data_IF_451590580486
#
_entry.id   IF_451590580486
#
_cell.length_a   1.000
_cell.length_b   1.000
_cell.length_c   1.000
_cell.angle_alpha   90.00
_cell.angle_beta   90.00
_cell.angle_gamma   90.00
#
_symmetry.space_group_name_H-M   'P 1'
#
loop_
_entity.id
_entity.type
_entity.pdbx_description
1 polymer ?
#
# COMPACT_ATOMS: atom_id res chain seq x y z
N UNK A 1 -0.55 -73.47 5.09
CA UNK A 1 -1.32 -72.52 6.27
C UNK A 1 -1.16 -71.56 6.62
N UNK A 2 -2.18 -70.20 6.49
CA UNK A 2 -3.71 -70.10 6.15
C UNK A 2 -3.98 -68.62 6.19
N UNK A 3 -4.86 -68.33 5.05
CA UNK A 3 -5.23 -66.86 4.75
C UNK A 3 -5.77 -66.31 6.40
N UNK A 4 -6.95 -64.99 6.14
CA UNK A 4 -6.10 -63.36 6.69
C UNK A 4 -6.90 -62.90 7.89
N UNK A 5 -6.80 -61.77 8.63
CA UNK A 5 -7.98 -61.23 8.87
C UNK A 5 -7.65 -59.67 9.45
N UNK A 6 -7.73 -58.69 9.02
CA UNK A 6 -8.97 -57.62 7.82
C UNK A 6 -8.81 -56.21 8.15
N UNK A 7 -8.97 -55.80 6.58
CA UNK A 7 -9.05 -54.43 7.14
C UNK A 7 -10.50 -53.70 7.44
N UNK A 8 -10.39 -52.53 8.33
CA UNK A 8 -12.59 -51.88 8.35
C UNK A 8 -12.60 -51.44 7.05
N UNK A 9 -13.28 -52.36 6.11
CA UNK A 9 -14.08 -51.85 5.19
C UNK A 9 -15.30 -51.87 5.87
N UNK A 10 -15.29 -50.13 5.93
CA UNK A 10 -16.73 -49.44 6.13
C UNK A 10 -16.24 -48.08 5.28
N UNK A 11 -17.24 -47.76 4.52
CA UNK A 11 -18.85 -48.26 3.93
C UNK A 11 -18.93 -47.77 2.42
N UNK A 12 -19.23 -48.88 1.86
CA UNK A 12 -19.82 -48.41 0.13
C UNK A 12 -21.25 -47.66 0.48
N UNK A 13 -22.11 -47.92 1.56
CA UNK A 13 -23.61 -47.61 2.01
C UNK A 13 -23.27 -46.24 2.26
N UNK A 14 -22.74 -45.64 2.78
CA UNK A 14 -22.97 -44.12 3.57
C UNK A 14 -22.48 -42.97 2.40
N UNK A 15 -22.09 -43.16 1.18
CA UNK A 15 -21.75 -42.64 -0.11
C UNK A 15 -22.42 -42.72 -1.05
N UNK A 16 -23.22 -43.71 -0.76
CA UNK A 16 -24.17 -44.02 -2.13
C UNK A 16 -25.52 -43.69 -1.55
N UNK A 17 -26.03 -43.02 -0.20
CA UNK A 17 -27.04 -42.40 -0.09
C UNK A 17 -26.68 -41.01 0.14
N UNK A 18 -25.66 -40.63 -0.07
CA UNK A 18 -25.22 -38.81 0.08
C UNK A 18 -25.36 -38.45 -1.59
N UNK A 19 -24.89 -39.30 -2.62
CA UNK A 19 -25.39 -39.27 -3.98
C UNK A 19 -26.23 -39.09 -4.59
N UNK A 20 -27.37 -39.98 -3.89
CA UNK A 20 -29.04 -40.09 -4.40
C UNK A 20 -29.40 -38.75 -3.45
N UNK A 21 -29.46 -38.58 -2.40
CA UNK A 21 -29.95 -37.15 -1.91
C UNK A 21 -29.05 -35.89 -2.87
N UNK A 22 -28.18 -36.03 -3.26
CA UNK A 22 -27.83 -34.88 -3.69
C UNK A 22 -28.47 -34.56 -5.15
N UNK A 23 -28.54 -36.20 -6.09
CA UNK A 23 -29.35 -36.12 -7.29
C UNK A 23 -30.50 -35.28 -7.30
N UNK A 24 -31.39 -36.25 -6.22
CA UNK A 24 -32.93 -35.64 -6.06
C UNK A 24 -32.89 -34.29 -5.76
N UNK A 25 -32.11 -33.64 -4.96
CA UNK A 25 -32.45 -32.32 -4.94
C UNK A 25 -31.95 -31.34 -6.31
N UNK A 26 -31.00 -31.69 -7.20
CA UNK A 26 -30.53 -31.48 -8.11
C UNK A 26 -31.75 -31.50 -9.15
N UNK A 27 -32.76 -33.04 -8.74
CA UNK A 27 -33.78 -33.25 -9.76
C UNK A 27 -34.78 -32.39 -9.43
N UNK A 28 -34.94 -32.04 -8.41
CA UNK A 28 -36.11 -31.09 -7.48
C UNK A 28 -35.82 -29.79 -8.44
N UNK A 29 -34.75 -29.70 -8.10
CA UNK A 29 -34.42 -27.68 -9.24
C UNK A 29 -34.39 -28.13 -10.65
N UNK A 30 -34.80 -29.40 -11.16
CA UNK A 30 -34.68 -29.60 -12.30
C UNK A 30 -33.39 -29.37 -13.32
N UNK A 31 -32.51 -29.88 -12.70
CA UNK A 31 -30.95 -29.74 -13.01
C UNK A 31 -30.59 -30.78 -13.55
N UNK A 32 -30.14 -31.40 -14.33
CA UNK A 32 -29.97 -32.86 -15.21
C UNK A 32 -28.75 -33.50 -14.51
N UNK A 33 -29.17 -34.91 -13.62
CA UNK A 33 -28.61 -35.48 -12.46
C UNK A 33 -26.95 -36.10 -13.25
N UNK A 34 -26.84 -35.70 -14.63
CA UNK A 34 -25.23 -36.07 -14.70
C UNK A 34 -24.68 -34.95 -15.03
N UNK A 35 -24.81 -33.41 -14.04
CA UNK A 35 -24.19 -32.55 -14.29
C UNK A 35 -22.97 -32.96 -13.72
N UNK A 36 -21.83 -31.68 -13.82
CA UNK A 36 -20.30 -31.81 -13.40
C UNK A 36 -20.80 -31.49 -11.80
N UNK A 37 -22.01 -31.14 -10.94
CA UNK A 37 -22.02 -31.25 -9.52
C UNK A 37 -21.89 -32.21 -9.50
N UNK A 38 -22.90 -33.12 -9.58
CA UNK A 38 -22.79 -34.81 -9.13
C UNK A 38 -21.47 -35.38 -9.28
N UNK A 39 -20.69 -34.91 -10.41
CA UNK A 39 -19.22 -35.52 -10.21
C UNK A 39 -18.35 -34.65 -9.26
N UNK A 40 -18.39 -33.44 -9.55
CA UNK A 40 -17.90 -33.20 -7.99
C UNK A 40 -18.03 -33.63 -7.17
N UNK A 41 -19.34 -33.35 -6.28
CA UNK A 41 -19.89 -34.36 -4.86
C UNK A 41 -19.18 -35.67 -5.10
N UNK A 42 -18.75 -36.61 -5.76
CA UNK A 42 -18.78 -37.54 -5.40
C UNK A 42 -16.86 -37.45 -5.18
N UNK A 43 -16.15 -36.44 -5.43
CA UNK A 43 -14.56 -36.73 -5.48
C UNK A 43 -13.96 -35.59 -4.53
N UNK A 44 -15.18 -34.70 -4.31
CA UNK A 44 -14.79 -33.53 -3.27
C UNK A 44 -15.62 -34.11 -2.03
N UNK A 45 -14.51 -33.56 -0.71
CA UNK A 45 -14.79 -33.46 0.61
C UNK A 45 -15.82 -32.38 1.14
N UNK A 46 -17.63 -32.42 1.45
CA UNK A 46 -17.85 -31.06 1.50
C UNK A 46 -17.90 -30.58 3.51
N UNK A 47 -18.07 -29.71 3.91
CA UNK A 47 -18.18 -29.56 5.12
C UNK A 47 -19.45 -29.23 5.34
N UNK A 48 -20.33 -28.59 4.58
CA UNK A 48 -21.48 -28.18 4.91
C UNK A 48 -22.82 -29.86 5.07
N UNK A 49 -22.41 -31.12 4.61
CA UNK A 49 -22.83 -32.14 4.58
C UNK A 49 -22.63 -33.40 6.46
N UNK A 50 -23.55 -33.31 6.76
CA UNK A 50 -23.19 -34.22 8.46
C UNK A 50 -23.00 -35.16 7.79
N UNK A 51 -22.52 -35.40 8.87
CA UNK A 51 -22.01 -37.35 8.99
C UNK A 51 -23.46 -37.60 9.82
N UNK A 52 -24.10 -38.60 9.66
CA UNK A 52 -25.54 -38.95 10.11
C UNK A 52 -25.24 -39.14 11.57
N UNK A 53 -26.47 -38.49 12.82
CA UNK A 53 -26.15 -38.50 14.10
C UNK A 53 -26.73 -39.99 14.75
N UNK A 54 -25.64 -40.57 15.20
CA UNK A 54 -26.33 -42.11 16.21
C UNK A 54 -27.25 -41.06 17.40
N UNK A 55 -28.14 -41.90 17.77
CA UNK A 55 -29.05 -41.66 18.13
C UNK A 55 -29.10 -41.52 19.82
N UNK A 56 -29.65 -40.39 20.15
CA UNK A 56 -30.17 -40.07 22.01
C UNK A 56 -29.24 -39.66 22.86
N UNK A 57 -29.43 -38.57 23.16
CA UNK A 57 -28.51 -37.97 24.43
C UNK A 57 -28.81 -36.34 24.22
N UNK A 58 -29.11 -35.93 25.75
CA UNK A 58 -29.59 -34.01 25.15
C UNK A 58 -28.13 -33.23 25.32
N UNK A 59 -28.54 -32.06 24.43
CA UNK A 59 -27.89 -31.44 23.72
C UNK A 59 -27.11 -31.00 24.97
N UNK A 60 -25.51 -31.31 24.85
CA UNK A 60 -24.46 -30.36 25.55
C UNK A 60 -24.09 -29.37 24.54
N UNK A 61 -24.44 -28.45 24.43
CA UNK A 61 -23.53 -27.37 23.26
C UNK A 61 -21.93 -27.27 24.09
N UNK A 62 -21.08 -27.76 22.92
CA UNK A 62 -19.80 -27.04 23.32
C UNK A 62 -20.02 -25.75 23.34
N UNK A 63 -19.98 -24.79 24.38
CA UNK A 63 -18.96 -23.09 24.50
C UNK A 63 -17.49 -23.80 24.29
N UNK A 64 -17.19 -24.08 23.34
CA UNK A 64 -15.45 -23.87 23.21
C UNK A 64 -15.21 -23.63 21.38
N UNK A 65 -15.73 -22.21 21.08
CA UNK A 65 -15.38 -21.82 19.91
C UNK A 65 -13.45 -21.38 20.14
N UNK A 66 -12.64 -22.88 19.85
CA UNK A 66 -11.24 -22.79 19.78
C UNK A 66 -11.13 -21.87 18.99
N UNK A 67 -10.05 -20.97 19.03
CA UNK A 67 -9.55 -19.86 18.02
C UNK A 67 -8.99 -20.85 17.10
N UNK A 68 -9.13 -21.49 15.95
CA UNK A 68 -8.25 -22.09 15.02
C UNK A 68 -7.12 -20.90 14.83
N UNK A 69 -6.09 -21.92 14.85
CA UNK A 69 -4.64 -20.88 14.66
C UNK A 69 -4.90 -20.82 13.28
N UNK A 70 -4.81 -19.18 12.61
CA UNK A 70 -5.27 -19.01 11.08
C UNK A 70 -3.19 -19.23 11.03
N UNK A 71 -3.14 -20.28 10.89
CA UNK A 71 -1.94 -20.50 9.97
C UNK A 71 -2.23 -20.22 8.43
N UNK A 72 -1.58 -19.34 8.25
CA UNK A 72 -1.44 -17.92 7.25
C UNK A 72 -0.58 -19.46 5.66
N UNK A 73 -0.83 -20.97 6.55
CA UNK A 73 -0.29 -21.66 5.45
C UNK A 73 -0.89 -21.88 4.48
N UNK A 74 -0.22 -21.60 3.42
CA UNK A 74 -0.49 -21.77 1.58
C UNK A 74 -1.66 -21.46 1.37
N UNK A 75 -2.18 -20.21 1.08
CA UNK A 75 -2.99 -19.70 0.36
C UNK A 75 -2.36 -19.56 -0.91
N UNK A 76 -3.08 -19.39 -1.93
CA UNK A 76 -2.69 -19.31 -3.23
C UNK A 76 -2.20 -17.67 -3.71
N UNK A 77 -1.30 -16.97 -3.86
CA UNK A 77 -0.50 -15.67 -3.89
C UNK A 77 -1.93 -14.85 -4.04
N UNK A 78 -3.03 -15.04 -4.92
CA UNK A 78 -4.19 -13.92 -5.27
C UNK A 78 -4.80 -14.12 -3.21
N UNK A 79 -4.88 -15.13 -2.99
CA UNK A 79 -6.09 -15.32 -1.47
C UNK A 79 -5.01 -15.31 -0.13
N UNK A 80 -3.64 -14.48 -0.46
CA UNK A 80 -2.99 -14.10 0.96
C UNK A 80 -3.33 -12.81 1.73
N UNK A 81 -3.41 -12.61 2.45
CA UNK A 81 -3.90 -11.01 3.30
C UNK A 81 -2.82 -10.29 3.12
N UNK A 82 -3.17 -9.01 2.35
CA UNK A 82 -2.28 -8.15 2.17
C UNK A 82 -2.07 -6.70 2.88
N UNK A 83 -1.81 -6.81 4.07
CA UNK A 83 -1.28 -5.44 4.79
C UNK A 83 -1.27 -4.34 4.48
N UNK A 84 -1.52 -3.52 3.99
CA UNK A 84 -0.97 -2.20 3.87
C UNK A 84 -0.33 -1.72 5.09
N UNK A 85 0.95 -0.50 5.30
CA UNK A 85 1.14 0.26 5.99
C UNK A 85 0.58 1.40 7.02
N UNK A 86 0.72 0.92 8.44
CA UNK A 86 -0.50 2.27 8.99
C UNK A 86 -0.49 3.38 8.56
N UNK A 87 -1.80 4.30 8.45
CA UNK A 87 -1.54 5.57 8.18
C UNK A 87 -1.29 5.68 6.64
N UNK A 88 -1.69 4.32 6.04
CA UNK A 88 -1.34 4.34 4.18
C UNK A 88 -2.63 5.42 3.27
N UNK A 89 -2.60 5.54 2.52
CA UNK A 89 -3.27 6.29 1.55
C UNK A 89 -3.19 6.60 0.39
N UNK A 90 -4.04 6.38 -0.84
CA UNK A 90 -3.36 7.31 -2.06
C UNK A 90 -3.51 8.83 -2.42
N UNK A 91 -2.59 9.44 -2.71
CA UNK A 91 -2.20 10.91 -2.73
C UNK A 91 -2.98 11.38 -4.17
N UNK A 92 -2.18 10.56 -4.96
CA UNK A 92 -2.57 10.77 -6.66
C UNK A 92 -3.00 9.13 -7.01
N UNK A 93 -4.00 8.67 -7.15
CA UNK A 93 -4.22 7.18 -7.42
C UNK A 93 -3.71 6.90 -8.39
N UNK A 94 -2.99 5.15 -8.43
CA UNK A 94 -2.17 5.09 -9.45
C UNK A 94 -0.51 5.83 -9.15
N UNK A 95 -0.09 6.78 -8.69
CA UNK A 95 0.65 7.24 -8.50
C UNK A 95 1.82 7.99 -7.69
N UNK A 96 0.98 8.22 -6.76
CA UNK A 96 1.67 8.87 -5.30
C UNK A 96 1.07 8.12 -4.38
N UNK A 97 1.75 7.68 -3.57
CA UNK A 97 1.12 7.07 -2.08
C UNK A 97 1.48 8.01 -0.66
N UNK A 98 1.25 7.41 0.64
CA UNK A 98 1.51 8.03 1.58
C UNK A 98 1.27 7.05 2.36
N UNK A 99 1.88 6.92 3.40
CA UNK A 99 2.38 5.88 4.66
C UNK A 99 3.03 6.12 6.13
N UNK A 100 2.72 5.75 7.24
CA UNK A 100 4.07 4.96 8.29
C UNK A 100 4.76 4.36 7.44
N UNK A 101 6.18 4.74 8.47
CA UNK A 101 7.11 3.30 7.86
C UNK A 101 6.75 2.09 7.74
N UNK A 102 7.21 1.54 6.93
CA UNK A 102 6.65 0.51 6.41
C UNK A 102 7.26 -0.89 7.47
N UNK A 103 6.40 -1.97 7.59
CA UNK A 103 7.29 -3.00 8.50
C UNK A 103 7.27 -4.39 7.54
N UNK A 104 8.23 -5.28 7.61
CA UNK A 104 7.91 -6.82 7.54
C UNK A 104 6.44 -6.73 6.48
N UNK A 105 5.70 -7.02 7.65
CA UNK A 105 4.29 -7.85 6.99
C UNK A 105 3.93 -6.57 5.96
N UNK A 106 4.00 -5.60 5.61
CA UNK A 106 3.30 -4.79 4.74
C UNK A 106 4.35 -4.71 3.27
N UNK A 107 5.67 -5.99 3.04
CA UNK A 107 6.00 -5.50 1.88
C UNK A 107 5.70 -6.53 1.14
N UNK A 108 4.81 -7.48 1.49
CA UNK A 108 4.10 -8.35 0.14
C UNK A 108 3.07 -7.50 -0.25
N UNK A 109 2.42 -6.38 0.50
CA UNK A 109 1.49 -4.98 0.07
C UNK A 109 2.19 -4.38 -1.07
N UNK A 110 3.34 -4.26 -0.40
CA UNK A 110 4.06 -2.63 -1.53
C UNK A 110 4.45 -3.27 -2.77
N UNK A 111 5.15 -4.51 -2.66
CA UNK A 111 5.34 -5.42 -3.95
C UNK A 111 3.68 -5.13 -4.56
N UNK A 112 2.72 -5.65 -4.23
CA UNK A 112 1.38 -6.11 -5.10
C UNK A 112 0.71 -4.21 -5.72
N UNK A 113 1.35 -3.88 -4.63
CA UNK A 113 0.83 -2.23 -5.54
C UNK A 113 2.30 -1.55 -6.94
N UNK A 114 3.35 -1.96 -6.88
CA UNK A 114 3.83 -1.83 -8.15
C UNK A 114 5.06 -0.57 -7.59
N UNK A 115 5.22 -0.89 -6.51
CA UNK A 115 5.71 0.84 -6.06
C UNK A 115 7.21 0.34 -6.49
N UNK A 116 7.46 1.90 -7.34
CA UNK A 116 9.29 1.84 -7.65
C UNK A 116 9.68 3.10 -7.33
N UNK A 117 9.50 3.55 -6.40
CA UNK A 117 10.23 4.12 -5.66
C UNK A 117 9.49 4.71 -4.70
N UNK A 118 10.45 4.68 -3.23
CA UNK A 118 10.25 5.19 -1.54
C UNK A 118 11.29 6.33 -1.37
N UNK A 119 10.07 7.42 -0.90
CA UNK A 119 10.80 8.82 -0.06
C UNK A 119 10.80 8.15 1.51
N UNK A 120 12.09 8.40 2.13
CA UNK A 120 11.89 8.16 3.40
C UNK A 120 12.46 9.76 4.17
N UNK A 121 11.28 9.89 4.88
CA UNK A 121 11.34 11.80 5.44
C UNK A 121 12.72 11.77 7.03
N UNK A 122 12.88 10.76 7.39
CA UNK A 122 13.57 10.87 8.56
C UNK A 122 14.92 10.67 8.55
N UNK A 123 15.50 11.35 9.73
CA UNK A 123 17.11 11.22 9.13
C UNK A 123 17.88 9.34 10.29
N UNK A 124 16.58 9.25 10.57
CA UNK A 124 16.87 7.90 11.31
C UNK A 124 17.23 6.78 10.63
N UNK A 125 18.42 5.93 10.67
CA UNK A 125 18.72 4.47 9.64
C UNK A 125 18.11 3.63 9.23
N UNK A 126 17.83 3.45 8.19
CA UNK A 126 17.16 3.02 7.47
C UNK A 126 17.21 1.32 8.16
N UNK A 127 16.68 0.17 8.91
CA UNK A 127 16.66 -0.99 9.32
C UNK A 127 17.04 -1.48 8.00
N UNK A 128 18.25 -3.05 8.01
CA UNK A 128 18.86 -3.70 6.95
C UNK A 128 17.72 -4.66 6.30
N UNK A 129 16.63 -5.13 7.31
CA UNK A 129 15.78 -5.50 6.84
C UNK A 129 14.68 -4.87 5.46
N UNK A 130 14.56 -3.57 5.31
CA UNK A 130 14.10 -2.37 4.90
C UNK A 130 15.04 -2.32 3.70
N UNK A 131 16.07 -2.16 3.93
CA UNK A 131 17.05 -1.80 2.99
C UNK A 131 17.10 -3.30 1.83
N UNK A 132 17.26 -4.48 2.41
CA UNK A 132 16.88 -5.79 1.87
C UNK A 132 15.69 -6.05 1.03
N UNK A 133 14.67 -5.73 1.31
CA UNK A 133 13.64 -5.72 0.44
C UNK A 133 13.29 -4.92 -0.67
N UNK A 134 13.74 -3.49 0.24
CA UNK A 134 13.79 -2.20 -1.40
C UNK A 134 14.54 -2.78 -2.45
N UNK A 135 15.90 -3.35 -2.24
CA UNK A 135 16.82 -4.02 -3.17
C UNK A 135 16.73 -4.91 -3.77
N UNK A 136 15.62 -6.35 -2.98
CA UNK A 136 15.15 -7.30 -3.68
C UNK A 136 14.04 -7.15 -4.65
N UNK A 137 13.34 -5.98 -4.34
CA UNK A 137 12.26 -5.64 -5.02
C UNK A 137 12.36 -4.52 -5.70
N UNK A 138 14.23 -4.03 -6.58
CA UNK A 138 14.15 -3.07 -7.01
C UNK A 138 13.30 -2.01 -7.14
N UNK A 139 13.25 -1.56 -6.03
CA UNK A 139 12.94 0.00 -5.81
C UNK A 139 14.08 0.40 -5.41
N UNK A 140 13.87 2.10 -5.93
CA UNK A 140 14.85 3.06 -5.34
C UNK A 140 14.44 4.24 -4.53
N UNK A 141 15.36 4.38 -3.48
CA UNK A 141 14.91 4.44 -2.51
C UNK A 141 15.96 6.23 -1.85
N UNK A 142 15.47 6.94 -1.94
CA UNK A 142 15.42 8.14 -1.50
C UNK A 142 15.07 8.42 -0.03
N UNK A 143 16.37 9.02 0.49
CA UNK A 143 16.29 9.63 2.36
C UNK A 143 16.27 11.13 2.25
N UNK A 144 15.22 11.63 2.60
CA UNK A 144 15.54 13.32 2.69
C UNK A 144 15.27 13.60 3.97
N UNK A 145 16.08 14.20 4.52
CA UNK A 145 16.04 14.43 6.21
C UNK A 145 14.86 15.80 6.50
N UNK A 146 13.97 15.47 6.58
CA UNK A 146 12.62 16.60 6.89
C UNK A 146 13.00 17.03 9.02
N UNK A 147 13.49 17.69 8.93
CA UNK A 147 13.28 18.52 10.27
C UNK A 147 12.19 18.13 10.37
N UNK A 148 11.21 18.19 12.55
CA UNK A 148 10.09 18.03 12.56
C UNK A 148 9.59 19.61 13.23
N UNK A 149 8.52 20.48 12.43
CA UNK A 149 8.14 21.57 13.33
C UNK A 149 7.82 21.22 14.63
N UNK A 150 8.85 21.05 15.64
CA UNK A 150 8.46 20.44 17.12
C UNK A 150 9.19 21.42 17.83
N UNK A 151 8.31 22.71 18.97
CA UNK A 151 9.13 23.80 19.98
C UNK A 151 10.16 24.31 19.14
N UNK A 152 11.09 24.48 19.29
CA UNK A 152 11.94 25.47 18.02
C UNK A 152 12.85 25.31 16.80
N UNK A 153 12.30 24.00 16.59
CA UNK A 153 12.72 23.38 15.51
C UNK A 153 11.14 23.39 14.15
N UNK A 154 12.30 23.57 12.90
CA UNK A 154 11.58 23.86 11.89
C UNK A 154 11.63 23.21 10.49
N UNK A 155 10.90 22.65 9.69
CA UNK A 155 11.53 21.89 8.77
C UNK A 155 11.69 23.66 7.80
N UNK A 156 12.82 23.11 7.00
CA UNK A 156 13.80 23.80 6.33
C UNK A 156 13.28 23.54 4.44
N UNK A 157 13.20 25.01 3.92
CA UNK A 157 12.62 25.02 3.10
C UNK A 157 13.22 24.17 1.55
N UNK A 158 14.73 24.21 2.13
CA UNK A 158 15.99 23.79 1.00
C UNK A 158 15.26 22.17 1.09
N UNK A 159 15.21 21.34 2.03
CA UNK A 159 14.88 20.24 2.37
C UNK A 159 13.33 19.64 1.67
N UNK A 160 12.79 20.26 1.63
CA UNK A 160 11.55 20.41 1.30
C UNK A 160 11.15 20.43 -0.09
N UNK A 161 12.01 21.44 -0.79
CA UNK A 161 12.32 21.65 -2.41
C UNK A 161 12.72 20.36 -3.09
N UNK A 162 13.82 19.81 -1.75
CA UNK A 162 14.65 18.33 -2.41
C UNK A 162 13.33 16.82 -2.79
N UNK A 163 12.59 16.92 -1.03
CA UNK A 163 11.47 16.21 -1.24
C UNK A 163 10.73 16.52 -2.34
N UNK A 164 10.25 17.59 -2.86
CA UNK A 164 8.72 17.88 -3.68
C UNK A 164 9.55 17.86 -5.46
N UNK A 165 11.03 17.91 -5.71
CA UNK A 165 11.79 17.29 -6.84
C UNK A 165 11.58 16.21 -7.32
N UNK A 166 11.63 15.26 -6.56
CA UNK A 166 11.94 13.89 -6.13
C UNK A 166 10.27 13.43 -6.79
N UNK A 167 9.09 14.21 -5.78
CA UNK A 167 7.87 13.56 -5.92
C UNK A 167 7.48 14.13 -6.96
N UNK A 168 7.65 15.69 -7.67
CA UNK A 168 7.06 16.00 -8.52
C UNK A 168 7.62 15.03 -10.15
N UNK A 169 8.71 14.75 -10.46
CA UNK A 169 9.23 13.74 -11.49
C UNK A 169 8.36 12.30 -11.40
N UNK A 170 7.56 12.69 -12.50
CA UNK A 170 6.70 11.57 -12.90
C UNK A 170 7.92 10.04 -13.10
N UNK A 171 8.68 10.22 -13.63
CA UNK A 171 9.90 8.90 -13.42
C UNK A 171 10.01 8.63 -12.74
N UNK A 172 9.95 8.62 -11.14
CA UNK A 172 9.99 7.88 -10.14
C UNK A 172 8.11 7.48 -9.84
N UNK A 173 7.50 7.79 -10.58
CA UNK A 173 6.26 6.97 -10.39
C UNK A 173 5.99 5.63 -10.46
N UNK A 174 5.28 4.47 -9.81
CA UNK A 174 4.41 4.76 -8.50
C UNK A 174 5.77 5.40 -7.46
N UNK A 175 5.57 6.27 -6.71
CA UNK A 175 5.92 6.89 -5.53
C UNK A 175 5.19 6.53 -4.29
N UNK A 176 6.20 5.96 -2.98
CA UNK A 176 5.29 6.02 -2.06
C UNK A 176 6.26 7.02 -0.82
N UNK A 177 5.45 7.52 -0.16
CA UNK A 177 6.21 8.79 0.95
C UNK A 177 5.90 8.22 2.33
N UNK A 178 6.71 8.17 3.46
CA UNK A 178 6.16 7.98 4.61
C UNK A 178 7.83 8.54 5.62
N UNK A 179 6.99 8.80 6.71
CA UNK A 179 8.10 9.43 7.65
C UNK A 179 8.15 8.14 8.78
N UNK A 180 8.16 8.41 10.61
CA UNK A 180 7.93 7.41 11.44
C UNK A 180 6.69 7.06 11.16
N UNK A 181 5.64 8.23 11.21
CA UNK A 181 3.75 7.89 11.74
C UNK A 181 2.79 8.07 10.31
N UNK A 182 3.62 8.68 9.43
CA UNK A 182 2.99 8.64 8.23
C UNK A 182 2.28 10.60 8.39
N UNK A 183 2.13 11.56 9.60
CA UNK A 183 1.16 12.40 9.71
C UNK A 183 2.24 13.83 9.65
N UNK A 184 3.28 14.17 10.51
CA UNK A 184 4.01 15.70 10.24
C UNK A 184 4.52 15.51 8.97
N UNK A 185 5.71 14.97 8.99
CA UNK A 185 6.61 15.39 7.78
C UNK A 185 6.08 14.78 6.51
N UNK A 186 5.29 13.78 6.55
CA UNK A 186 4.73 13.42 5.28
C UNK A 186 3.59 14.21 5.23
N UNK A 187 2.71 14.61 6.05
CA UNK A 187 1.54 15.44 6.07
C UNK A 187 2.03 16.57 5.23
N UNK A 188 2.62 17.62 5.80
CA UNK A 188 3.37 18.73 5.10
C UNK A 188 3.83 18.49 3.32
N UNK A 189 4.37 17.52 3.35
CA UNK A 189 4.95 17.28 2.36
C UNK A 189 3.41 17.35 1.11
N UNK A 190 2.55 16.10 1.16
CA UNK A 190 1.65 16.21 0.82
C UNK A 190 0.82 17.32 0.32
N UNK A 191 0.52 18.36 1.66
CA UNK A 191 0.22 19.44 1.60
C UNK A 191 0.27 20.44 0.46
N UNK A 192 1.78 20.72 0.81
CA UNK A 192 2.54 21.41 -0.39
C UNK A 192 2.00 21.00 -1.81
N UNK A 193 1.85 19.52 -1.68
CA UNK A 193 2.13 18.83 -2.98
C UNK A 193 0.72 19.27 -3.61
N UNK A 194 -0.18 19.31 -2.81
CA UNK A 194 -1.50 19.27 -2.90
C UNK A 194 -1.55 21.03 -3.19
N UNK A 195 -1.00 22.21 -2.65
CA UNK A 195 -1.07 23.54 -3.21
C UNK A 195 -0.57 23.65 -4.45
N UNK A 196 0.41 22.85 -4.72
CA UNK A 196 0.99 22.73 -6.44
C UNK A 196 0.00 22.53 -7.14
N UNK A 197 -0.58 21.24 -6.87
CA UNK A 197 -1.66 21.08 -8.12
C UNK A 197 -3.20 21.76 -8.06
N UNK A 198 -2.95 22.63 -6.72
CA UNK A 198 -4.29 24.48 -6.93
C UNK A 198 -5.10 23.54 -5.99
N UNK A 199 -5.03 22.87 -5.28
CA UNK A 199 -6.41 22.64 -3.95
C UNK A 199 -6.52 23.44 -3.34
N UNK A 200 -7.74 23.65 -3.51
CA UNK A 200 -8.32 25.01 -2.18
C UNK A 200 -7.34 24.80 -0.30
N UNK A 201 -7.11 25.45 0.12
CA UNK A 201 -6.02 25.01 1.53
C UNK A 201 -7.10 24.66 2.99
N UNK A 202 -7.93 25.04 2.65
CA UNK A 202 -9.06 24.27 3.83
C UNK A 202 -9.17 22.67 3.66
N UNK A 203 -9.05 22.67 2.49
CA UNK A 203 -9.44 21.05 1.91
C UNK A 203 -8.33 20.23 2.58
N UNK A 204 -7.36 20.77 2.15
CA UNK A 204 -5.39 20.47 2.66
C UNK A 204 -5.72 20.62 3.78
N UNK A 205 -5.64 21.67 4.36
CA UNK A 205 -5.89 21.39 5.74
C UNK A 205 -7.00 20.07 6.72
N UNK A 206 -8.37 19.85 5.94
CA UNK A 206 -8.63 18.72 5.97
C UNK A 206 -8.44 17.51 6.09
N UNK A 207 -7.86 17.60 4.80
CA UNK A 207 -7.04 16.16 4.57
C UNK A 207 -5.25 16.18 5.58
N UNK A 208 -4.81 16.82 5.99
CA UNK A 208 -3.73 17.04 6.76
C UNK A 208 -4.35 16.40 8.19
N UNK A 209 -5.28 17.16 8.93
CA UNK A 209 -6.19 16.47 9.90
C UNK A 209 -6.70 15.01 9.82
N UNK A 210 -6.66 14.91 9.33
CA UNK A 210 -7.99 13.44 8.93
C UNK A 210 -6.36 12.53 8.84
N UNK A 211 -5.07 12.61 8.47
CA UNK A 211 -4.24 11.81 8.37
C UNK A 211 -3.42 11.94 9.97
N UNK A 212 -3.13 13.32 10.43
CA UNK A 212 -2.03 13.80 11.91
C UNK A 212 -3.12 13.74 13.36
N UNK A 213 -4.45 13.41 12.83
CA UNK A 213 -5.46 13.35 14.70
C UNK A 213 -5.15 12.25 14.93
N UNK A 214 -4.87 11.92 16.31
CA UNK A 214 -5.61 13.58 16.85
C UNK A 214 -3.97 14.38 17.45
N UNK A 215 -2.92 14.40 16.01
CA UNK A 215 -1.52 14.81 16.62
C UNK A 215 -1.45 15.87 15.81
N UNK A 216 -2.35 16.58 15.12
CA UNK A 216 -2.17 17.71 14.28
C UNK A 216 -0.67 18.54 14.53
N UNK A 217 -0.26 19.51 14.25
CA UNK A 217 0.35 20.69 14.60
C UNK A 217 0.00 21.51 13.98
N UNK A 218 -0.19 22.60 14.33
CA UNK A 218 -0.19 23.97 13.73
C UNK A 218 0.80 24.78 13.21
N UNK A 219 2.26 24.30 13.35
CA UNK A 219 3.20 24.86 12.69
C UNK A 219 3.28 24.01 11.68
N UNK A 220 3.10 23.03 11.21
CA UNK A 220 3.34 22.20 9.92
C UNK A 220 1.62 22.58 8.88
N UNK A 221 0.96 23.09 9.42
CA UNK A 221 -0.79 23.99 8.53
C UNK A 221 0.84 25.34 8.01
N UNK A 222 0.96 26.68 9.42
CA UNK A 222 1.50 27.41 8.78
C UNK A 222 2.78 27.32 7.57
N UNK A 223 3.41 26.20 8.22
CA UNK A 223 4.56 25.88 6.73
C UNK A 223 3.90 25.78 5.69
N UNK A 224 2.81 25.04 5.70
CA UNK A 224 2.66 24.09 4.24
C UNK A 224 1.61 25.53 3.29
N UNK A 225 0.79 26.08 4.14
CA UNK A 225 0.56 27.37 3.95
C UNK A 225 1.33 28.89 3.11
N UNK A 226 2.43 28.81 4.01
CA UNK A 226 3.11 29.89 3.46
C UNK A 226 4.17 29.58 2.65
N UNK A 227 4.62 28.36 1.99
CA UNK A 227 5.37 27.51 1.45
C UNK A 227 5.22 28.41 0.32
N UNK A 228 7.14 28.85 -0.33
CA UNK A 228 6.90 29.73 -1.09
C UNK A 228 7.04 28.49 -2.66
N UNK A 229 6.50 28.61 -3.84
CA UNK A 229 5.68 27.62 -4.43
C UNK A 229 6.82 27.67 -5.76
N UNK A 230 7.15 28.87 -6.03
CA UNK A 230 8.06 29.54 -6.77
C UNK A 230 9.53 28.63 -6.67
N UNK A 231 9.81 28.41 -6.21
CA UNK A 231 10.83 27.40 -5.73
C UNK A 231 11.21 25.46 -6.56
N UNK A 232 9.70 25.45 -6.71
CA UNK A 232 9.99 24.29 -7.25
C UNK A 232 9.14 24.15 -8.50
N UNK A 233 8.05 24.93 -8.64
CA UNK A 233 7.32 25.75 -9.84
C UNK A 233 8.37 25.49 -11.27
N UNK A 234 9.21 26.13 -11.36
CA UNK A 234 10.44 26.33 -12.61
C UNK A 234 10.52 25.33 -12.84
N UNK A 235 11.15 24.13 -12.24
CA UNK A 235 11.36 22.67 -12.72
C UNK A 235 10.94 21.81 -12.99
N UNK A 236 9.39 21.97 -12.20
CA UNK A 236 7.82 21.58 -12.79
C UNK A 236 7.14 21.97 -14.11
N UNK A 237 7.62 23.44 -14.68
CA UNK A 237 7.19 24.03 -16.00
C UNK A 237 8.26 23.41 -17.10
N UNK A 238 9.66 23.91 -16.60
CA UNK A 238 10.16 22.95 -17.82
C UNK A 238 9.93 21.84 -18.18
N UNK A 239 9.58 20.69 -17.21
CA UNK A 239 9.82 19.41 -17.43
C UNK A 239 8.26 18.64 -17.85
N UNK A 240 7.23 19.73 -17.49
CA UNK A 240 6.09 20.09 -18.35
C UNK A 240 4.80 19.22 -17.24
N UNK A 241 5.01 19.12 -16.35
CA UNK A 241 4.73 18.62 -15.08
C UNK A 241 3.66 18.75 -14.63
N UNK A 242 3.28 20.11 -14.78
CA UNK A 242 2.17 21.15 -14.04
C UNK A 242 1.86 21.44 -15.56
N UNK A 243 0.67 21.69 -15.90
CA UNK A 243 -0.28 22.19 -17.56
C UNK A 243 0.20 23.73 -16.46
N UNK A 244 0.02 24.41 -17.61
CA UNK A 244 -0.28 26.06 -17.49
C UNK A 244 -1.68 26.33 -17.35
N UNK A 245 -2.12 26.99 -16.11
CA UNK A 245 -3.50 27.37 -16.15
C UNK A 245 -3.84 27.78 -17.19
N UNK A 246 -5.29 28.24 -17.17
CA UNK A 246 -5.96 28.88 -18.29
C UNK A 246 -5.91 30.37 -18.23
N UNK A 247 -5.02 30.87 -17.54
CA UNK A 247 -4.19 31.93 -17.47
C UNK A 247 -2.80 32.85 -17.52
N UNK A 248 -1.98 31.88 -18.05
CA UNK A 248 -0.62 31.74 -17.89
C UNK A 248 -0.05 31.73 -19.59
N UNK A 249 -0.23 32.65 -19.97
CA UNK A 249 0.80 32.77 -21.41
C UNK A 249 2.31 33.73 -21.05
N UNK A 250 2.31 34.01 -19.66
CA UNK A 250 3.53 35.02 -19.30
C UNK A 250 4.20 33.57 -18.63
N UNK A 251 5.50 32.65 -19.57
CA UNK A 251 6.57 32.52 -19.10
C UNK A 251 7.68 33.06 -18.15
N UNK A 252 7.52 32.07 -17.06
CA UNK A 252 8.07 32.86 -15.87
C UNK A 252 9.42 33.56 -16.23
N UNK A 253 10.35 34.76 -15.62
CA UNK A 253 11.39 35.43 -16.00
C UNK A 253 12.48 34.06 -15.79
N UNK A 254 13.49 34.08 -16.32
CA UNK A 254 14.25 33.02 -16.29
C UNK A 254 15.59 33.72 -15.37
N UNK A 255 15.87 32.57 -14.74
CA UNK A 255 16.79 32.93 -13.43
C UNK A 255 17.42 33.91 -13.21
N UNK A 256 17.94 35.02 -12.65
CA UNK A 256 19.05 35.62 -12.48
C UNK A 256 20.49 34.59 -13.19
N UNK A 257 20.94 35.44 -13.84
CA UNK A 257 22.14 35.21 -14.17
C UNK A 257 23.25 35.10 -13.12
N UNK A 258 24.26 33.68 -12.73
CA UNK A 258 24.90 33.39 -11.63
C UNK A 258 25.52 34.39 -11.88
N UNK A 259 26.22 34.72 -10.31
CA UNK A 259 27.46 35.87 -10.38
C UNK A 259 29.05 35.45 -10.71
N UNK A 260 29.13 33.88 -11.01
CA UNK A 260 30.10 33.29 -11.39
C UNK A 260 30.48 33.70 -13.04
N UNK A 261 31.37 34.67 -13.23
CA UNK A 261 31.92 35.10 -14.30
C UNK A 261 32.30 33.51 -14.85
N UNK A 262 32.39 33.48 -16.43
CA UNK A 262 33.07 32.23 -16.89
C UNK A 262 34.27 32.19 -16.90
N UNK A 263 34.79 30.99 -16.23
CA UNK A 263 36.40 30.58 -15.98
C UNK A 263 36.46 30.27 -17.48
N UNK A 264 36.92 31.29 -18.52
CA UNK A 264 37.49 31.07 -19.67
C UNK A 264 38.44 29.95 -19.32
N UNK A 265 38.54 28.84 -19.49
CA UNK A 265 39.40 28.02 -19.93
C UNK A 265 40.77 28.26 -21.02
N UNK A 266 41.22 28.87 -20.74
CA UNK A 266 42.49 29.38 -21.81
C UNK A 266 43.47 27.98 -21.68
N UNK A 267 42.83 27.99 -22.95
CA UNK A 267 43.47 26.53 -23.42
C UNK A 267 45.11 27.12 -24.17
N UNK A 268 45.80 27.33 -23.30
CA UNK A 268 47.55 27.48 -24.35
C UNK A 268 48.28 26.30 -24.65
N UNK A 269 48.04 25.57 -25.68
CA UNK A 269 48.82 24.66 -25.93
C UNK A 269 50.51 25.48 -27.10
N UNK A 270 51.71 25.63 -26.60
CA UNK A 270 52.50 25.57 -27.18
C UNK A 270 53.97 25.31 -26.66
#
# INVERSE_FOLDING_TARGET
>A
MSIPEAHPQAQPAARSSLLTAVKDFLVSLGVPANSNVTQHTAQCHHEDVPNEVGTGGPAVVPETRTPSPITEAIAPGRMRSLFPPSNYGAVVPGSVYRSSYPQEKNYDFLKSLGVKTIITLVPEEISPEYRDFMKTAGIQHFQVHLNANKGGVRVQSCDMNRALNIVLDRTNHPILIHCNKGKHRTGCLVATLRRIQGHDIELIREEYHTYADPKARFWDEVFFEHFDLNTVMWRSRQDEWIMPGPDVDAAPPSPPPSPVSSLSLARVWA
#
